data_IF_465017489718
#
_entry.id   IF_465017489718
#
_cell.length_a   1.000
_cell.length_b   1.000
_cell.length_c   1.000
_cell.angle_alpha   90.00
_cell.angle_beta   90.00
_cell.angle_gamma   90.00
#
_symmetry.space_group_name_H-M   'P 1'
#
loop_
_entity.id
_entity.type
_entity.pdbx_description
1 polymer ?
#
# COMPACT_ATOMS: atom_id res chain seq x y z
N UNK A 1 15.66 -8.13 -20.11
CA UNK A 1 14.58 -8.85 -19.17
C UNK A 1 13.64 -8.36 -20.01
N UNK A 2 12.20 -9.35 -19.31
CA UNK A 2 10.64 -8.91 -19.87
C UNK A 2 10.52 -7.70 -19.40
N UNK A 3 9.35 -6.92 -20.27
CA UNK A 3 8.64 -5.87 -19.45
C UNK A 3 8.31 -5.81 -18.23
N UNK A 4 7.47 -7.02 -18.12
CA UNK A 4 6.66 -7.73 -16.18
C UNK A 4 8.14 -7.65 -15.33
N UNK A 5 9.08 -8.18 -15.94
CA UNK A 5 10.33 -8.09 -14.68
C UNK A 5 10.63 -6.66 -14.33
N UNK A 6 10.84 -5.59 -15.67
CA UNK A 6 11.56 -4.54 -15.47
C UNK A 6 10.32 -3.71 -14.47
N UNK A 7 8.67 -3.65 -14.57
CA UNK A 7 8.15 -3.00 -13.73
C UNK A 7 8.20 -3.62 -12.34
N UNK A 8 8.51 -4.83 -12.20
CA UNK A 8 8.14 -5.35 -10.53
C UNK A 8 9.38 -4.62 -10.11
N UNK A 9 10.47 -4.61 -11.15
CA UNK A 9 12.09 -4.45 -10.23
C UNK A 9 11.85 -2.69 -9.66
N UNK A 10 11.43 -2.01 -10.99
CA UNK A 10 11.19 -0.79 -10.47
C UNK A 10 10.29 -0.63 -9.50
N UNK A 11 9.30 -0.72 -9.24
CA UNK A 11 8.10 -1.30 -8.14
C UNK A 11 8.77 -1.54 -6.80
N UNK A 12 9.58 -2.27 -6.89
CA UNK A 12 10.74 -2.60 -5.59
C UNK A 12 11.23 -1.84 -5.25
N UNK A 13 12.04 -1.13 -6.34
CA UNK A 13 12.96 -0.47 -5.88
C UNK A 13 12.76 1.18 -5.15
N UNK A 14 11.72 1.54 -5.62
CA UNK A 14 11.40 2.81 -5.43
C UNK A 14 10.46 2.70 -3.85
N UNK A 15 10.20 1.23 -4.00
CA UNK A 15 9.77 1.03 -2.31
C UNK A 15 10.47 0.94 -1.50
N UNK A 16 11.49 0.44 -1.68
CA UNK A 16 12.41 0.44 -0.67
C UNK A 16 13.49 1.73 -0.47
N UNK A 17 13.63 2.52 -1.59
CA UNK A 17 13.74 3.64 -1.58
C UNK A 17 12.72 4.51 -0.19
N UNK A 18 11.58 4.57 -0.94
CA UNK A 18 10.53 5.32 -0.38
C UNK A 18 10.51 5.42 1.18
N UNK A 19 10.35 3.69 1.53
CA UNK A 19 10.22 2.79 2.96
C UNK A 19 11.68 3.21 3.95
N UNK A 20 13.48 3.59 3.15
CA UNK A 20 14.35 3.83 3.65
C UNK A 20 14.25 5.19 4.08
N UNK A 21 14.23 6.28 2.83
CA UNK A 21 13.21 7.64 3.34
C UNK A 21 13.03 7.51 4.76
N UNK A 22 11.99 7.00 4.32
CA UNK A 22 10.75 7.73 5.34
C UNK A 22 11.20 6.49 6.75
N UNK A 23 11.84 5.83 7.01
CA UNK A 23 12.33 5.36 8.47
C UNK A 23 13.14 6.18 8.83
N UNK A 24 13.98 7.04 8.23
CA UNK A 24 15.42 8.41 8.46
C UNK A 24 14.92 9.89 8.85
N UNK A 25 13.72 9.35 7.69
CA UNK A 25 13.42 11.40 7.48
C UNK A 25 11.92 11.16 7.81
N UNK A 26 11.33 10.34 7.69
CA UNK A 26 9.78 10.47 7.49
C UNK A 26 8.93 10.93 8.40
N UNK A 27 7.34 11.35 8.11
CA UNK A 27 6.73 11.41 9.19
C UNK A 27 6.48 10.18 10.39
N UNK A 28 6.75 9.03 9.88
CA UNK A 28 7.10 7.82 10.85
C UNK A 28 8.33 7.09 11.18
N UNK A 29 9.18 8.18 11.21
CA UNK A 29 10.65 7.83 11.83
C UNK A 29 10.99 7.26 12.86
N UNK A 30 10.08 7.62 14.00
CA UNK A 30 9.53 7.37 15.12
C UNK A 30 9.27 5.74 15.81
N UNK A 31 8.83 5.08 14.02
CA UNK A 31 8.30 3.62 14.61
C UNK A 31 9.20 2.52 13.38
N UNK A 32 9.36 1.40 13.85
CA UNK A 32 10.49 0.90 13.40
C UNK A 32 11.02 0.53 12.09
N UNK A 33 11.96 0.27 11.54
CA UNK A 33 12.05 0.10 10.14
C UNK A 33 11.38 -0.76 9.55
N UNK A 34 10.66 -2.03 9.98
CA UNK A 34 10.15 -2.82 9.17
C UNK A 34 8.47 -2.25 8.87
N UNK A 35 8.42 -1.18 10.07
CA UNK A 35 6.99 -0.40 9.61
C UNK A 35 6.95 0.73 8.65
N UNK A 36 7.42 1.36 8.47
CA UNK A 36 8.25 2.39 7.46
C UNK A 36 8.50 1.73 6.04
N UNK A 37 9.46 -0.04 6.29
CA UNK A 37 9.55 -0.53 4.26
C UNK A 37 7.85 -1.09 4.51
N UNK A 38 6.88 -1.68 5.34
CA UNK A 38 5.80 -2.28 4.87
C UNK A 38 4.98 -0.86 4.64
N UNK A 39 5.12 0.43 4.23
CA UNK A 39 4.69 1.71 4.10
C UNK A 39 5.14 1.73 2.48
N UNK A 40 6.96 1.95 2.66
CA UNK A 40 7.46 1.66 1.55
C UNK A 40 6.72 0.93 0.35
N UNK A 41 6.23 -0.45 0.73
CA UNK A 41 5.90 -1.13 -0.24
C UNK A 41 4.50 -1.00 -1.03
N UNK A 42 4.19 -0.03 -0.10
CA UNK A 42 2.60 0.78 -0.88
C UNK A 42 2.96 1.84 -1.34
N UNK A 43 4.15 1.97 -1.42
CA UNK A 43 4.46 3.30 -1.97
C UNK A 43 3.88 4.85 -2.84
N UNK A 44 2.56 4.40 -4.03
CA UNK A 44 1.99 4.59 -4.86
C UNK A 44 0.67 5.41 -4.42
N UNK A 45 0.15 4.31 -3.02
CA UNK A 45 -0.99 4.70 -2.75
C UNK A 45 -0.84 5.70 -0.94
N UNK A 46 0.48 5.92 -0.83
CA UNK A 46 0.90 7.01 0.33
C UNK A 46 1.17 8.60 -0.20
N UNK A 47 2.00 7.84 -1.51
CA UNK A 47 2.53 9.24 -2.29
C UNK A 47 1.40 9.96 -3.34
N UNK A 48 0.19 9.07 -3.60
CA UNK A 48 -1.37 9.73 -4.37
C UNK A 48 -2.36 9.63 -3.56
N UNK A 49 -2.42 10.58 -2.78
CA UNK A 49 -3.82 10.40 -1.73
C UNK A 49 -5.15 10.10 -2.85
N UNK A 50 -5.50 10.37 -3.29
CA UNK A 50 -6.40 9.87 -4.73
C UNK A 50 -6.37 8.34 -4.61
N UNK A 51 -4.96 7.69 -5.24
CA UNK A 51 -5.03 6.21 -5.30
C UNK A 51 -5.56 5.26 -3.53
N UNK A 52 -4.69 6.22 -2.79
CA UNK A 52 -5.46 5.41 -1.68
C UNK A 52 -7.00 5.87 -0.98
N UNK A 53 -7.21 6.80 -1.57
CA UNK A 53 -8.84 7.09 -1.38
C UNK A 53 -9.80 5.95 -2.24
N UNK A 54 -9.47 5.76 -3.35
CA UNK A 54 -9.68 4.72 -4.45
C UNK A 54 -9.74 3.58 -3.53
N UNK A 55 -8.60 3.19 -3.12
CA UNK A 55 -8.31 2.02 -2.46
C UNK A 55 -9.30 1.61 -1.21
N UNK A 56 -8.89 2.84 -0.58
CA UNK A 56 -9.99 2.49 0.45
C UNK A 56 -11.38 2.18 0.34
N UNK A 57 -11.83 2.90 -0.58
CA UNK A 57 -13.75 3.24 -1.17
C UNK A 57 -13.87 1.47 -1.69
N UNK A 58 -12.76 0.83 -2.63
CA UNK A 58 -12.58 -0.60 -2.75
C UNK A 58 -12.88 -1.17 -1.66
N UNK A 59 -12.45 -1.23 -0.61
CA UNK A 59 -12.32 -1.78 0.55
C UNK A 59 -13.51 -2.18 1.68
N UNK A 60 -13.61 -1.21 1.18
CA UNK A 60 -15.31 -0.43 2.10
C UNK A 60 -16.70 -1.28 1.18
N UNK A 61 -16.37 -0.83 -0.10
CA UNK A 61 -17.21 -1.89 -0.71
C UNK A 61 -17.54 -3.05 -0.53
N UNK A 62 -16.34 -3.78 -0.65
CA UNK A 62 -16.05 -4.79 -0.58
C UNK A 62 -16.26 -5.99 0.44
N UNK A 63 -16.08 -5.54 1.75
CA UNK A 63 -16.69 -5.57 3.18
C UNK A 63 -17.91 -5.25 3.31
N UNK A 64 -18.63 -4.29 2.67
CA UNK A 64 -20.24 -4.20 2.42
C UNK A 64 -21.07 -5.32 1.50
N UNK A 65 -20.56 -5.87 0.55
CA UNK A 65 -20.99 -6.70 -0.01
C UNK A 65 -20.73 -7.85 0.30
N UNK A 66 -19.67 -8.17 0.90
CA UNK A 66 -19.53 -9.34 2.03
C UNK A 66 -20.56 -9.26 2.98
N UNK A 67 -20.74 -8.54 3.80
CA UNK A 67 -21.97 -8.49 4.86
C UNK A 67 -22.98 -8.96 4.08
N UNK A 68 -23.52 -8.15 3.12
CA UNK A 68 -25.03 -8.25 2.77
C UNK A 68 -25.30 -9.74 2.49
N UNK A 69 -24.56 -10.11 1.37
CA UNK A 69 -24.46 -10.96 0.78
C UNK A 69 -23.99 -12.51 1.56
N UNK A 70 -23.16 -12.43 2.47
CA UNK A 70 -22.75 -13.46 3.23
C UNK A 70 -23.20 -13.34 4.78
N UNK A 71 -23.90 -12.42 4.89
CA UNK A 71 -24.12 -11.81 6.63
C UNK A 71 -25.83 -12.41 6.96
N UNK A 72 -26.74 -12.40 5.89
CA UNK A 72 -27.79 -13.26 5.84
C UNK A 72 -27.76 -14.50 5.63
N UNK A 73 -28.02 -15.57 6.21
CA UNK A 73 -27.78 -17.02 6.73
C UNK A 73 -28.86 -17.46 7.86
N UNK A 74 -29.56 -16.58 8.58
CA UNK A 74 -30.58 -16.75 9.29
C UNK A 74 -32.02 -16.16 8.94
#
# INVERSE_FOLDING_TARGET
MKLKQILITVYVAIGLLYGLYSAIWGQYDYKGFFYNMGRGMMWPFIMFPTLGQILALVIILAMLAGLTLFGKKD
#
